data_IF_590373037689
#
_entry.id   IF_590373037689
#
_cell.length_a   1.000
_cell.length_b   1.000
_cell.length_c   1.000
_cell.angle_alpha   90.00
_cell.angle_beta   90.00
_cell.angle_gamma   90.00
#
_symmetry.space_group_name_H-M   'P 1'
#
loop_
_entity.id
_entity.type
_entity.pdbx_description
1 polymer ?
#
# COMPACT_ATOMS: atom_id res chain seq x y z
N UNK A 1 1.28 -0.38 -15.88
CA UNK A 1 0.15 -1.06 -15.63
C UNK A 1 -0.24 -1.49 -14.45
N UNK A 2 -1.60 -0.42 -13.73
CA UNK A 2 -1.18 -0.73 -12.15
C UNK A 2 -1.32 0.62 -11.40
N UNK A 3 -1.78 1.24 -10.72
CA UNK A 3 -1.71 2.55 -9.76
C UNK A 3 -1.43 2.16 -8.76
N UNK A 4 -0.95 1.04 -8.51
CA UNK A 4 -0.37 0.30 -6.89
C UNK A 4 0.94 1.02 -6.61
N UNK A 5 1.00 0.67 -5.23
CA UNK A 5 2.71 1.44 -4.81
C UNK A 5 3.74 0.91 -5.66
N UNK A 6 3.85 -0.52 -6.18
CA UNK A 6 5.37 -0.74 -6.78
C UNK A 6 5.34 0.22 -8.39
N UNK A 7 3.97 -0.26 -9.22
CA UNK A 7 3.79 0.80 -10.63
C UNK A 7 4.53 1.77 -10.14
N UNK A 8 3.80 2.88 -9.22
CA UNK A 8 4.15 3.76 -8.73
C UNK A 8 5.71 4.54 -8.11
N UNK A 9 6.45 3.75 -7.77
CA UNK A 9 7.58 3.43 -7.05
C UNK A 9 8.51 3.78 -8.54
N UNK A 10 8.05 2.36 -9.42
CA UNK A 10 8.96 2.26 -10.14
C UNK A 10 8.91 3.33 -11.08
N UNK A 11 7.58 3.75 -11.81
CA UNK A 11 7.46 4.76 -12.23
C UNK A 11 8.24 6.21 -12.15
N UNK A 12 8.45 6.23 -10.80
CA UNK A 12 9.01 7.75 -10.23
C UNK A 12 10.92 7.35 -10.76
N UNK A 13 10.81 6.04 -10.37
CA UNK A 13 12.53 6.16 -10.56
C UNK A 13 13.00 5.99 -12.11
N UNK A 14 12.15 5.40 -13.05
CA UNK A 14 11.94 6.10 -14.37
C UNK A 14 11.84 6.98 -15.04
N UNK A 15 10.79 8.04 -14.60
CA UNK A 15 10.71 9.31 -14.74
C UNK A 15 12.09 10.12 -14.44
N UNK A 16 12.55 9.79 -13.53
CA UNK A 16 13.87 10.86 -13.06
C UNK A 16 15.25 10.11 -13.61
N UNK A 17 15.17 9.48 -14.59
CA UNK A 17 16.05 8.53 -15.26
C UNK A 17 15.77 9.06 -16.94
N UNK A 18 14.50 10.05 -16.94
CA UNK A 18 14.14 10.85 -18.22
C UNK A 18 13.14 9.72 -18.87
N UNK A 19 12.21 9.02 -18.32
CA UNK A 19 10.85 8.16 -19.33
C UNK A 19 9.70 9.03 -19.08
N UNK A 20 9.16 9.03 -20.10
CA UNK A 20 7.84 9.50 -20.28
C UNK A 20 6.72 7.98 -19.83
N UNK A 21 6.25 8.72 -18.52
CA UNK A 21 5.28 7.50 -18.23
C UNK A 21 4.15 7.94 -18.12
N UNK A 22 3.48 6.94 -18.19
CA UNK A 22 1.73 6.19 -18.73
C UNK A 22 1.87 5.42 -17.48
N UNK A 23 0.42 5.54 -16.40
CA UNK A 23 -0.10 4.73 -15.34
C UNK A 23 -1.38 4.65 -16.51
N UNK A 24 -1.88 3.60 -16.24
CA UNK A 24 -2.99 2.96 -16.32
C UNK A 24 -4.09 2.03 -15.09
N UNK A 25 -4.75 2.93 -14.66
CA UNK A 25 -5.34 2.43 -13.58
C UNK A 25 -7.02 2.18 -13.56
N UNK A 26 -7.14 0.79 -13.49
CA UNK A 26 -9.02 0.54 -13.15
C UNK A 26 -9.51 1.01 -12.42
N UNK A 27 -8.94 1.43 -10.88
CA UNK A 27 -9.87 2.02 -10.21
C UNK A 27 -10.11 3.95 -10.21
N UNK A 28 -10.59 4.68 -9.34
CA UNK A 28 -11.02 6.01 -9.80
C UNK A 28 -9.78 6.68 -9.37
N UNK A 29 -8.75 6.26 -8.69
CA UNK A 29 -7.81 6.94 -7.73
C UNK A 29 -6.46 5.58 -7.81
N UNK A 30 -5.43 6.62 -7.77
CA UNK A 30 -3.95 5.84 -7.51
C UNK A 30 -4.17 5.43 -6.14
N UNK A 31 -2.92 4.20 -5.53
CA UNK A 31 -2.78 4.01 -3.99
C UNK A 31 -4.11 3.31 -4.15
N UNK A 32 -5.27 2.76 -3.82
CA UNK A 32 -6.72 2.69 -3.77
C UNK A 32 -6.86 2.47 -2.25
N UNK A 33 -5.60 1.61 -1.51
CA UNK A 33 -5.89 0.92 -0.30
C UNK A 33 -6.08 2.39 0.78
N UNK A 34 -5.10 4.20 0.26
CA UNK A 34 -4.72 5.08 0.86
C UNK A 34 -6.13 5.95 0.64
N UNK A 35 -6.54 6.94 2.00
CA UNK A 35 -7.11 7.78 2.04
C UNK A 35 -7.70 8.59 1.18
N UNK A 36 -8.62 9.56 0.62
CA UNK A 36 -8.72 9.56 -0.52
C UNK A 36 -8.44 11.14 -0.57
N UNK A 37 -8.57 11.74 0.49
CA UNK A 37 -8.03 12.92 0.94
C UNK A 37 -5.96 13.22 0.53
N UNK A 38 -5.68 12.36 1.06
CA UNK A 38 -3.87 11.90 0.72
C UNK A 38 -4.09 11.92 -0.66
N UNK A 39 -4.35 11.08 -1.27
CA UNK A 39 -4.61 10.40 -2.66
C UNK A 39 -4.64 11.47 -3.78
N UNK A 40 -5.50 12.54 -3.14
CA UNK A 40 -5.67 14.05 -4.02
C UNK A 40 -4.86 14.85 -4.38
N UNK A 41 -3.84 14.69 -2.99
CA UNK A 41 -2.68 15.54 -2.58
C UNK A 41 -1.75 15.10 -4.07
N UNK A 42 -1.61 13.78 -3.31
CA UNK A 42 -0.38 13.05 -4.11
C UNK A 42 -1.01 12.78 -5.53
N UNK A 43 -1.94 13.11 -6.52
CA UNK A 43 -2.18 13.12 -7.52
C UNK A 43 -2.31 13.92 -8.31
N UNK A 44 -1.89 15.30 -7.75
CA UNK A 44 -2.07 16.74 -8.04
C UNK A 44 -0.56 16.90 -8.57
N UNK A 45 0.09 15.96 -7.45
CA UNK A 45 1.50 16.43 -7.60
C UNK A 45 2.35 15.58 -8.49
N UNK A 46 1.77 14.14 -8.54
CA UNK A 46 2.58 13.67 -9.51
C UNK A 46 2.05 13.62 -10.96
N UNK A 47 0.44 13.98 -11.21
CA UNK A 47 -0.13 14.49 -12.04
C UNK A 47 0.83 15.21 -13.45
N UNK A 48 2.16 16.19 -12.74
CA UNK A 48 2.85 16.98 -13.29
C UNK A 48 4.26 16.11 -14.05
N UNK A 49 4.09 14.82 -13.41
CA UNK A 49 5.11 14.11 -13.88
C UNK A 49 5.15 12.86 -14.38
N UNK A 50 3.89 12.18 -14.46
CA UNK A 50 3.19 11.28 -15.18
C UNK A 50 1.77 11.82 -15.60
N UNK A 51 1.43 10.47 -16.71
CA UNK A 51 0.02 10.69 -17.28
C UNK A 51 -0.74 9.67 -16.96
N UNK A 52 -1.96 9.68 -16.26
CA UNK A 52 -2.51 9.29 -15.19
C UNK A 52 -3.77 8.98 -16.02
N UNK A 53 -4.08 7.80 -16.25
CA UNK A 53 -5.50 6.72 -16.74
C UNK A 53 -5.99 6.41 -15.79
N UNK A 54 -7.05 7.08 -14.90
CA UNK A 54 -8.02 6.34 -14.31
C UNK A 54 -8.97 5.81 -14.90
N UNK A 55 -9.74 5.20 -14.14
CA UNK A 55 -10.76 4.21 -14.91
C UNK A 55 -11.04 3.57 -15.99
N UNK A 56 -9.62 3.17 -15.90
CA UNK A 56 -8.92 2.68 -17.74
C UNK A 56 -8.61 1.31 -17.27
N UNK A 57 -9.13 0.55 -17.90
CA UNK A 57 -8.99 -1.35 -18.29
C UNK A 57 -7.78 -1.59 -18.86
N UNK A 58 -6.73 -2.16 -18.94
CA UNK A 58 -6.25 -2.46 -20.18
C UNK A 58 -6.89 -3.79 -20.70
N UNK A 59 -7.16 -3.85 -22.45
CA UNK A 59 -8.04 -5.25 -22.81
C UNK A 59 -6.72 -6.33 -23.36
N UNK A 60 -5.68 -5.20 -23.92
CA UNK A 60 -5.23 -6.26 -24.93
C UNK A 60 -3.09 -5.59 -24.57
N UNK A 61 -2.53 -6.52 -25.01
CA UNK A 61 -0.92 -6.41 -25.02
C UNK A 61 0.22 -6.77 -26.05
N UNK A 62 0.35 -6.56 -26.81
CA UNK A 62 1.11 -6.85 -27.97
C UNK A 62 2.51 -6.68 -28.25
N UNK A 63 3.37 -7.71 -28.51
CA UNK A 63 4.20 -7.46 -28.95
C UNK A 63 4.83 -7.44 -30.17
N UNK A 64 5.31 -6.26 -30.76
CA UNK A 64 5.86 -6.29 -32.19
C UNK A 64 7.29 -5.73 -31.92
N UNK A 65 7.90 -6.39 -33.79
CA UNK A 65 8.94 -5.87 -33.93
C UNK A 65 9.74 -4.29 -33.86
N UNK A 66 8.62 -3.32 -33.63
CA UNK A 66 8.97 -1.92 -33.01
C UNK A 66 8.40 -1.59 -31.67
N UNK A 67 7.77 -2.15 -30.88
CA UNK A 67 7.40 -2.35 -29.96
C UNK A 67 6.30 -2.71 -29.26
N UNK A 68 5.89 -2.76 -28.00
CA UNK A 68 4.44 -3.22 -27.19
C UNK A 68 3.53 -2.13 -27.88
N UNK A 69 2.46 -2.91 -28.43
CA UNK A 69 0.98 -2.23 -28.57
C UNK A 69 -0.22 -2.47 -26.92
N UNK A 70 -0.31 -1.51 -26.30
CA UNK A 70 -1.54 -2.01 -25.44
C UNK A 70 -2.54 -1.03 -25.68
N UNK A 71 -3.95 -2.08 -25.84
CA UNK A 71 -5.03 -1.60 -26.08
C UNK A 71 -5.98 -1.40 -24.50
N UNK A 72 -6.27 -0.20 -24.88
CA UNK A 72 -7.19 0.30 -23.25
C UNK A 72 -8.48 0.55 -23.65
N UNK A 73 -9.61 0.23 -22.59
CA UNK A 73 -11.04 0.55 -22.77
C UNK A 73 -11.17 2.05 -21.20
N UNK A 74 -12.26 2.49 -21.47
CA UNK A 74 -12.12 3.77 -20.56
C UNK A 74 -12.94 4.82 -20.94
N UNK A 75 -13.36 5.32 -20.38
CA UNK A 75 -14.47 6.91 -20.48
C UNK A 75 -13.33 7.74 -21.05
N UNK A 76 -11.97 7.74 -20.54
CA UNK A 76 -10.83 8.65 -21.11
C UNK A 76 -9.82 7.80 -21.72
N UNK A 77 -9.91 6.68 -22.04
CA UNK A 77 -9.03 5.50 -22.56
C UNK A 77 -8.52 6.17 -24.10
N UNK A 78 -7.11 5.98 -24.73
CA UNK A 78 -7.07 6.83 -26.10
C UNK A 78 -7.69 5.25 -26.88
N UNK A 79 -8.50 5.79 -28.31
CA UNK A 79 -9.61 5.16 -28.94
C UNK A 79 -8.21 3.87 -29.41
N UNK A 80 -7.22 4.37 -29.93
CA UNK A 80 -6.67 3.57 -30.71
C UNK A 80 -5.22 2.59 -29.72
N UNK A 81 -4.34 1.76 -29.90
CA UNK A 81 -3.87 0.77 -29.54
C UNK A 81 -2.16 2.26 -29.22
N UNK A 82 -2.03 1.96 -27.63
CA UNK A 82 -0.39 3.02 -27.47
C UNK A 82 0.58 2.42 -27.46
N UNK A 83 1.52 2.97 -28.60
CA UNK A 83 2.89 2.26 -28.41
C UNK A 83 4.03 2.28 -27.64
N UNK A 84 3.91 1.66 -26.60
CA UNK A 84 5.51 1.58 -25.60
C UNK A 84 6.79 0.38 -26.07
N UNK A 85 7.66 1.72 -25.21
CA UNK A 85 9.16 0.90 -25.28
C UNK A 85 8.66 -0.44 -24.43
N UNK A 86 8.51 -0.24 -23.37
CA UNK A 86 8.16 -0.73 -22.22
C UNK A 86 7.04 -0.81 -21.99
N UNK A 87 6.85 -1.90 -20.64
CA UNK A 87 5.46 -2.18 -20.39
C UNK A 87 5.66 -2.71 -19.04
N UNK A 88 5.78 -2.35 -17.73
CA UNK A 88 5.41 -2.76 -16.48
C UNK A 88 4.24 -3.47 -16.04
N UNK A 89 3.74 -4.90 -15.51
CA UNK A 89 2.65 -5.01 -15.06
C UNK A 89 2.87 -4.88 -13.44
N UNK A 90 2.22 -4.13 -12.88
CA UNK A 90 2.53 -3.68 -11.07
C UNK A 90 0.79 -4.39 -10.86
N UNK A 91 -0.17 -4.93 -11.75
CA UNK A 91 -1.87 -4.89 -11.06
C UNK A 91 -1.94 -5.67 -9.80
N UNK A 92 -0.73 -6.71 -9.38
CA UNK A 92 -0.88 -6.66 -8.03
C UNK A 92 0.09 -8.21 -7.98
N UNK A 93 -0.36 -8.45 -6.94
CA UNK A 93 0.59 -9.78 -5.76
C UNK A 93 -0.44 -11.41 -5.73
N UNK A 94 -0.04 -12.38 -6.20
CA UNK A 94 -0.62 -13.36 -5.96
C UNK A 94 -0.07 -14.25 -4.73
N UNK A 95 -0.29 -14.85 -4.07
CA UNK A 95 0.38 -15.77 -2.85
C UNK A 95 0.80 -17.14 -4.00
N UNK A 96 1.75 -17.62 -3.63
CA UNK A 96 2.30 -18.84 -4.16
C UNK A 96 1.58 -20.10 -3.55
N UNK A 97 1.15 -19.99 -2.60
CA UNK A 97 0.42 -21.54 -2.24
C UNK A 97 0.28 -23.26 -3.38
N UNK A 98 -0.58 -21.99 -4.51
CA UNK A 98 -0.36 -23.78 -5.36
C UNK A 98 0.28 -23.94 -6.21
N UNK A 99 2.29 -23.21 -5.74
CA UNK A 99 3.03 -23.28 -6.60
C UNK A 99 3.80 -24.36 -5.55
N UNK A 100 3.68 -24.43 -4.39
CA UNK A 100 4.40 -25.10 -3.80
C UNK A 100 3.97 -26.60 -3.27
N UNK A 101 3.42 -27.66 -3.87
CA UNK A 101 2.49 -28.63 -3.81
C UNK A 101 2.61 -29.07 -2.47
N UNK A 102 1.74 -27.87 -1.22
CA UNK A 102 1.69 -28.18 -0.17
C UNK A 102 0.83 -28.79 0.06
N UNK A 103 -0.03 -29.38 -0.47
CA UNK A 103 -0.82 -30.85 -0.04
C UNK A 103 -0.06 -31.71 -0.07
N UNK A 104 1.10 -31.91 -0.44
CA UNK A 104 2.12 -33.52 -0.30
C UNK A 104 2.36 -33.72 1.28
N UNK A 105 2.87 -32.28 1.80
CA UNK A 105 2.52 -32.35 2.96
C UNK A 105 1.67 -31.88 4.24
N UNK A 106 0.29 -32.29 3.52
CA UNK A 106 -0.88 -32.88 4.37
C UNK A 106 -1.65 -30.50 4.73
N UNK A 107 -0.67 -29.60 4.19
CA UNK A 107 -1.19 -28.33 4.34
C UNK A 107 -2.39 -27.63 3.57
N UNK A 108 -3.24 -27.45 3.97
CA UNK A 108 -3.92 -26.75 3.26
C UNK A 108 -3.89 -25.24 2.41
N UNK A 109 -4.54 -25.01 0.83
CA UNK A 109 -4.38 -23.96 0.28
C UNK A 109 -5.28 -23.47 -0.21
N UNK A 110 -6.10 -22.61 -0.10
CA UNK A 110 -7.13 -21.48 -0.28
C UNK A 110 -7.31 -21.66 -2.08
N UNK A 111 -8.65 -21.35 -2.40
CA UNK A 111 -8.70 -21.44 -3.85
C UNK A 111 -7.96 -19.73 -4.58
N UNK A 112 -7.32 -19.28 -3.77
CA UNK A 112 -6.68 -17.77 -4.19
C UNK A 112 -5.35 -17.76 -3.95
N UNK A 113 -4.99 -18.96 -3.23
CA UNK A 113 -3.26 -19.71 -3.03
C UNK A 113 -2.86 -19.20 -1.98
N UNK A 114 -3.38 -19.04 -0.44
CA UNK A 114 -3.10 -18.50 0.69
C UNK A 114 -3.05 -19.46 2.04
N UNK A 115 -1.97 -19.65 2.09
CA UNK A 115 -2.12 -20.79 3.53
C UNK A 115 -2.51 -20.16 4.89
N UNK A 116 -3.84 -20.79 5.33
CA UNK A 116 -4.47 -20.42 6.81
C UNK A 116 -3.85 -20.56 7.37
N UNK A 117 -3.40 -19.84 8.05
CA UNK A 117 -2.74 -19.96 9.99
C UNK A 117 -3.79 -19.59 11.16
N UNK A 118 -3.73 -20.23 12.29
CA UNK A 118 -3.67 -19.79 13.76
C UNK A 118 -3.51 -18.08 14.13
N UNK A 119 -3.47 -17.77 15.11
CA UNK A 119 -2.75 -16.45 16.02
C UNK A 119 -1.11 -16.59 16.04
N UNK A 120 -0.75 -17.80 16.39
CA UNK A 120 0.44 -18.69 16.08
C UNK A 120 1.18 -18.98 15.28
N UNK A 121 0.84 -18.53 14.19
CA UNK A 121 1.08 -18.78 12.67
C UNK A 121 1.40 -20.34 12.74
N UNK A 122 0.52 -21.05 12.87
CA UNK A 122 0.85 -22.42 12.25
C UNK A 122 -0.45 -22.85 11.28
N UNK A 123 -0.27 -23.47 10.12
CA UNK A 123 -1.20 -24.19 9.59
C UNK A 123 -2.28 -25.30 10.44
N UNK A 124 -2.80 -25.87 9.77
CA UNK A 124 -3.23 -26.99 9.80
C UNK A 124 -2.70 -27.89 10.46
N UNK A 125 -1.48 -28.14 9.66
CA UNK A 125 -0.52 -29.24 10.26
C UNK A 125 -0.07 -28.39 11.62
N UNK A 126 0.63 -29.11 12.54
CA UNK A 126 0.67 -29.04 13.50
C UNK A 126 2.29 -27.98 14.02
N UNK A 127 3.46 -28.84 13.32
CA UNK A 127 4.45 -28.27 13.01
C UNK A 127 4.76 -27.28 12.13
N UNK A 128 4.05 -27.77 11.01
CA UNK A 128 4.40 -26.39 9.78
C UNK A 128 3.90 -24.89 10.01
N UNK A 129 4.22 -23.82 9.69
CA UNK A 129 4.05 -23.05 10.01
C UNK A 129 4.10 -21.83 8.63
N UNK A 130 3.41 -21.27 8.40
CA UNK A 130 3.28 -19.98 7.66
C UNK A 130 3.61 -18.66 7.96
N UNK A 131 4.54 -18.14 7.56
CA UNK A 131 4.39 -16.32 7.60
C UNK A 131 4.57 -15.35 5.99
N UNK A 132 4.05 -14.19 6.46
CA UNK A 132 4.35 -13.24 5.16
C UNK A 132 3.68 -13.14 4.10
N UNK A 133 3.44 -13.22 2.94
CA UNK A 133 2.85 -12.55 1.87
C UNK A 133 1.70 -13.76 1.58
N UNK A 134 2.42 -15.01 1.70
CA UNK A 134 1.18 -16.27 2.07
C UNK A 134 0.59 -16.67 2.89
N UNK A 135 0.06 -15.82 3.72
CA UNK A 135 -0.51 -16.07 4.95
C UNK A 135 -2.03 -14.79 5.16
N UNK A 136 -1.52 -13.86 3.72
CA UNK A 136 -3.07 -13.05 3.65
C UNK A 136 -2.52 -11.66 3.97
N UNK A 137 -3.14 -10.78 3.44
CA UNK A 137 -3.01 -9.36 3.28
C UNK A 137 -2.65 -9.14 4.93
N UNK A 138 -2.06 -7.60 5.24
CA UNK A 138 -1.32 -6.64 3.90
C UNK A 138 0.14 -7.57 3.88
N UNK A 139 0.14 -7.27 2.44
CA UNK A 139 1.83 -7.86 1.49
C UNK A 139 2.77 -7.15 2.50
N UNK A 140 3.55 -7.10 3.13
CA UNK A 140 4.51 -5.86 3.83
C UNK A 140 5.74 -6.74 4.08
N UNK A 141 6.66 -6.60 4.01
CA UNK A 141 7.93 -6.86 4.39
C UNK A 141 8.22 -6.91 6.17
N UNK A 142 7.87 -6.09 6.63
CA UNK A 142 7.50 -5.74 8.17
C UNK A 142 6.77 -6.57 8.51
N UNK A 143 5.97 -6.88 8.00
CA UNK A 143 5.00 -7.75 8.62
C UNK A 143 5.28 -9.41 8.47
N UNK A 144 6.17 -9.84 7.33
CA UNK A 144 6.68 -10.99 7.46
C UNK A 144 7.69 -11.26 8.11
N UNK A 145 8.65 -10.32 8.47
CA UNK A 145 9.48 -10.30 9.88
C UNK A 145 8.71 -10.24 11.05
N UNK A 146 8.05 -9.64 11.18
CA UNK A 146 7.96 -9.92 13.08
C UNK A 146 6.85 -11.26 13.05
N UNK A 147 5.96 -11.70 11.81
CA UNK A 147 5.81 -12.77 11.48
C UNK A 147 6.48 -14.14 11.92
N UNK A 148 7.91 -13.96 11.34
CA UNK A 148 8.84 -15.05 11.43
C UNK A 148 9.62 -14.75 12.70
N UNK A 149 9.86 -13.63 13.64
CA UNK A 149 9.80 -13.99 14.84
C UNK A 149 8.45 -14.75 15.46
N UNK A 150 7.18 -14.24 15.47
CA UNK A 150 6.68 -14.80 16.33
C UNK A 150 6.56 -16.37 16.09
N UNK A 151 6.67 -16.77 15.17
CA UNK A 151 6.42 -17.88 14.69
C UNK A 151 7.78 -18.95 15.01
N UNK A 152 8.79 -18.03 15.09
CA UNK A 152 10.51 -18.87 15.95
C UNK A 152 10.17 -19.12 17.55
N UNK A 153 9.20 -17.84 18.15
CA UNK A 153 9.14 -18.01 19.33
C UNK A 153 8.08 -19.42 19.78
N UNK A 154 7.61 -19.26 19.05
CA UNK A 154 6.34 -20.34 18.71
C UNK A 154 7.31 -21.61 18.67
N UNK A 155 8.01 -21.91 18.00
CA UNK A 155 8.41 -23.41 17.93
C UNK A 155 9.34 -23.73 19.20
N UNK A 156 10.19 -22.28 19.84
CA UNK A 156 10.82 -22.15 20.86
C UNK A 156 9.82 -22.68 22.00
N UNK A 157 8.72 -23.01 21.97
CA UNK A 157 7.79 -23.07 23.16
C UNK A 157 7.32 -22.32 23.85
N UNK A 158 7.82 -21.12 23.49
CA UNK A 158 6.69 -20.13 24.05
C UNK A 158 5.70 -19.77 23.52
N UNK A 159 4.51 -18.30 24.34
CA UNK A 159 3.15 -18.57 24.00
C UNK A 159 2.90 -17.01 23.33
N UNK A 160 3.39 -16.56 21.82
CA UNK A 160 3.62 -15.53 21.54
C UNK A 160 1.97 -15.62 20.34
N UNK A 161 1.96 -14.71 19.73
CA UNK A 161 0.95 -14.25 19.34
C UNK A 161 0.80 -13.58 17.75
N UNK A 162 0.89 -13.07 17.25
CA UNK A 162 0.54 -12.30 15.90
C UNK A 162 -0.55 -11.41 16.16
N UNK A 163 -1.23 -10.26 17.06
CA UNK A 163 -1.81 -10.01 16.77
C UNK A 163 -1.33 -8.18 16.99
N UNK A 164 -1.76 -7.72 15.71
CA UNK A 164 -0.88 -6.24 15.49
C UNK A 164 -2.38 -5.26 15.30
N UNK A 165 -2.18 -4.39 16.24
CA UNK A 165 -3.16 -3.58 16.33
C UNK A 165 -3.23 -2.63 14.88
N UNK A 166 -2.62 -2.71 14.13
CA UNK A 166 -2.26 -1.59 12.94
C UNK A 166 -0.61 -1.99 12.39
N UNK A 167 -0.74 -2.03 11.33
CA UNK A 167 0.75 -2.23 10.47
C UNK A 167 0.55 -1.20 9.49
N UNK A 168 1.76 -0.35 9.69
CA UNK A 168 1.72 0.68 8.60
C UNK A 168 1.93 0.58 7.03
N UNK A 169 1.33 1.60 6.62
CA UNK A 169 1.81 1.01 4.43
C UNK A 169 2.68 2.27 4.22
N UNK A 170 3.42 2.00 3.17
CA UNK A 170 4.49 3.43 2.73
C UNK A 170 4.14 3.24 1.57
N UNK A 171 4.35 4.42 0.66
CA UNK A 171 5.20 3.90 -0.63
C UNK A 171 5.91 5.56 -1.32
N UNK A 172 7.15 5.05 -1.45
CA UNK A 172 7.93 5.49 -1.43
C UNK A 172 8.47 6.04 -2.98
N UNK A 173 7.12 6.82 -3.61
CA UNK A 173 7.12 7.71 -4.46
C UNK A 173 7.48 9.12 -4.24
N UNK A 174 7.49 9.92 -4.92
CA UNK A 174 7.76 11.58 -5.58
C UNK A 174 6.54 12.74 -5.21
N UNK A 175 5.92 13.17 -4.40
CA UNK A 175 5.98 12.83 -2.83
C UNK A 175 5.89 11.31 -2.58
N UNK A 176 6.29 11.01 -1.07
CA UNK A 176 5.73 9.93 -0.05
C UNK A 176 4.61 9.83 0.44
N UNK A 177 3.96 8.88 0.28
CA UNK A 177 2.58 8.68 1.48
C UNK A 177 2.94 7.29 2.39
N UNK A 178 2.36 7.72 3.32
CA UNK A 178 2.09 6.60 4.84
C UNK A 178 0.77 6.82 5.07
N UNK A 179 0.48 5.74 5.33
CA UNK A 179 -0.77 5.51 6.33
C UNK A 179 -0.83 4.50 7.22
N UNK A 180 -1.75 4.08 8.09
CA UNK A 180 -2.13 2.97 9.43
C UNK A 180 -3.33 3.27 9.68
N UNK A 181 -3.73 2.16 10.45
CA UNK A 181 -5.29 1.99 10.79
C UNK A 181 -6.14 2.03 9.72
N UNK A 182 -7.38 2.82 10.33
CA UNK A 182 -8.68 2.92 9.38
C UNK A 182 -8.46 4.19 8.78
N UNK A 183 -9.13 3.83 7.18
CA UNK A 183 -9.24 4.84 6.25
C UNK A 183 -10.41 5.74 6.61
N UNK A 184 -11.06 6.67 5.98
CA UNK A 184 -12.63 7.40 5.93
C UNK A 184 -13.24 6.22 5.32
N UNK A 185 -12.88 5.94 4.35
CA UNK A 185 -13.57 4.43 3.96
C UNK A 185 -13.86 3.47 4.51
N UNK A 186 -13.31 2.73 5.24
CA UNK A 186 -13.02 1.64 5.81
C UNK A 186 -13.73 1.81 7.50
N UNK A 187 -13.26 3.52 7.50
CA UNK A 187 -14.31 3.45 9.31
C UNK A 187 -16.09 3.60 8.22
N UNK A 188 -16.31 4.18 7.62
CA UNK A 188 -17.60 4.06 6.97
C UNK A 188 -18.14 2.72 6.54
N UNK A 189 -17.90 1.63 6.12
CA UNK A 189 -17.94 0.81 5.41
C UNK A 189 -18.14 -0.56 7.10
N UNK A 190 -17.07 0.25 8.41
CA UNK A 190 -17.69 -0.66 9.30
C UNK A 190 -18.76 0.22 10.57
N UNK A 191 -19.19 1.09 9.79
CA UNK A 191 -20.20 1.76 10.76
C UNK A 191 -19.75 2.28 11.66
N UNK A 192 -18.32 3.00 12.03
CA UNK A 192 -17.90 3.46 13.01
C UNK A 192 -17.82 5.25 12.80
N UNK A 193 -18.03 5.80 13.86
CA UNK A 193 -18.24 6.78 13.67
C UNK A 193 -17.08 7.83 14.51
N UNK A 194 -16.65 8.69 13.27
CA UNK A 194 -15.49 9.14 13.10
C UNK A 194 -15.33 11.00 12.74
N UNK A 195 -14.48 11.82 13.45
CA UNK A 195 -14.01 12.93 12.93
C UNK A 195 -12.71 12.79 12.56
N UNK A 196 -12.37 13.67 11.87
CA UNK A 196 -11.11 14.19 10.67
C UNK A 196 -10.34 15.24 11.22
N UNK A 197 -9.42 15.37 11.22
CA UNK A 197 -8.19 16.30 11.53
C UNK A 197 -6.89 16.45 10.26
N UNK A 198 -7.41 17.49 9.46
CA UNK A 198 -6.40 18.09 8.50
C UNK A 198 -5.21 18.84 8.85
N UNK A 199 -4.28 18.85 8.46
CA UNK A 199 -3.08 20.04 8.73
C UNK A 199 -2.18 20.28 7.17
N UNK A 200 -2.71 21.23 6.80
CA UNK A 200 -1.55 21.49 5.69
C UNK A 200 -0.09 21.70 6.36
N UNK A 201 1.09 21.50 5.08
CA UNK A 201 2.53 21.85 5.90
C UNK A 201 2.51 23.11 5.25
N UNK A 202 1.82 23.17 4.16
CA UNK A 202 1.85 25.06 3.96
C UNK A 202 2.01 25.80 5.53
N UNK A 203 0.93 25.23 6.16
CA UNK A 203 1.44 26.17 7.75
C UNK A 203 2.31 26.04 8.67
N UNK A 204 3.28 25.05 8.45
CA UNK A 204 4.44 24.87 9.07
C UNK A 204 5.89 25.42 9.03
N UNK A 205 6.24 26.09 9.85
CA UNK A 205 7.45 27.22 9.37
C UNK A 205 8.35 25.96 9.07
N UNK A 206 8.50 25.03 9.82
CA UNK A 206 9.42 23.93 9.83
C UNK A 206 9.83 23.61 8.40
N UNK A 207 8.61 23.16 7.74
CA UNK A 207 8.24 22.68 6.24
C UNK A 207 8.39 23.37 5.05
N UNK A 208 8.30 24.97 5.66
CA UNK A 208 8.67 25.96 4.12
C UNK A 208 9.86 25.91 4.56
N UNK A 209 10.92 26.19 5.65
CA UNK A 209 12.15 26.25 5.94
C UNK A 209 13.05 24.77 5.67
N UNK A 210 12.67 23.84 5.12
CA UNK A 210 12.75 22.46 4.98
C UNK A 210 12.51 22.43 3.33
N UNK A 211 11.78 22.97 2.30
CA UNK A 211 11.18 22.70 1.21
C UNK A 211 10.60 21.61 1.16
N UNK A 212 9.66 21.94 2.07
CA UNK A 212 8.69 19.99 1.99
C UNK A 212 7.33 20.86 2.57
N UNK A 213 6.88 22.09 2.43
CA UNK A 213 5.81 22.32 2.00
C UNK A 213 4.33 22.19 1.48
N UNK A 214 4.97 21.37 0.35
CA UNK A 214 3.15 20.99 -0.39
C UNK A 214 3.66 19.40 0.01
N UNK A 215 2.66 19.32 1.18
CA UNK A 215 2.13 18.11 1.83
C UNK A 215 0.89 18.63 2.88
N UNK A 216 0.44 17.35 3.51
CA UNK A 216 -0.85 17.46 4.35
C UNK A 216 -0.70 16.12 5.55
N UNK A 217 -0.80 15.78 6.50
CA UNK A 217 -1.28 15.24 7.37
C UNK A 217 -2.94 15.04 7.91
N UNK A 218 -3.35 13.94 7.50
CA UNK A 218 -4.68 13.80 8.56
C UNK A 218 -4.45 12.85 9.47
N UNK A 219 -5.27 12.82 10.15
CA UNK A 219 -6.03 11.72 11.65
C UNK A 219 -7.37 11.65 11.42
N UNK A 220 -7.77 10.74 11.96
CA UNK A 220 -9.59 9.95 12.23
C UNK A 220 -9.09 9.57 13.33
N UNK A 221 -10.14 10.20 14.17
CA UNK A 221 -10.56 9.99 15.40
C UNK A 221 -12.21 9.36 15.56
N UNK A 222 -12.16 8.39 16.39
CA UNK A 222 -13.36 7.87 16.76
C UNK A 222 -14.18 8.56 17.80
N UNK A 223 -15.66 8.65 17.53
CA UNK A 223 -16.57 10.17 18.25
C UNK A 223 -16.23 10.27 19.16
N UNK A 224 -16.52 8.48 19.78
CA UNK A 224 -17.19 8.07 21.13
C UNK A 224 -15.74 8.47 22.20
N UNK A 225 -14.38 8.07 21.83
CA UNK A 225 -13.57 7.24 22.49
C UNK A 225 -12.70 8.29 22.46
N UNK A 226 -12.61 9.33 21.84
CA UNK A 226 -11.64 10.43 21.11
C UNK A 226 -10.08 9.45 20.85
N UNK A 227 -10.57 8.57 20.37
CA UNK A 227 -9.16 7.99 20.48
C UNK A 227 -8.77 7.69 18.90
N UNK A 228 -7.67 8.05 18.62
CA UNK A 228 -7.04 8.04 16.97
C UNK A 228 -7.11 6.54 16.47
N UNK A 229 -7.82 6.15 15.66
CA UNK A 229 -7.98 4.83 15.12
C UNK A 229 -7.44 4.64 13.61
N UNK A 230 -6.83 6.26 13.05
CA UNK A 230 -6.05 5.96 11.57
C UNK A 230 -5.32 7.51 10.88
N UNK A 231 -4.76 7.34 10.45
CA UNK A 231 -3.97 8.63 10.02
C UNK A 231 -3.03 8.28 8.56
N UNK A 232 -3.08 9.31 7.75
CA UNK A 232 -2.23 9.37 6.89
C UNK A 232 -1.28 10.54 6.43
N UNK A 233 -0.27 10.51 5.86
CA UNK A 233 0.57 11.72 5.35
C UNK A 233 1.05 11.72 3.79
N UNK A 234 1.04 12.84 3.41
CA UNK A 234 1.76 12.81 1.95
C UNK A 234 2.79 13.76 1.78
N UNK A 235 4.13 14.02 1.73
CA UNK A 235 4.85 15.07 1.40
C UNK A 235 6.47 14.97 0.70
N UNK A 236 6.90 15.71 0.42
CA UNK A 236 8.11 15.32 -0.59
C UNK A 236 9.32 14.62 0.07
N UNK A 237 9.39 13.47 -0.74
CA UNK A 237 10.85 13.01 -0.05
C UNK A 237 11.83 13.63 0.42
N UNK A 238 12.48 14.73 0.18
CA UNK A 238 13.42 15.59 1.53
C UNK A 238 12.69 15.27 3.00
N UNK A 239 11.75 15.04 3.23
CA UNK A 239 10.97 14.95 4.42
C UNK A 239 10.49 13.78 4.81
N UNK A 240 11.08 12.84 4.84
CA UNK A 240 11.20 11.26 4.57
C UNK A 240 11.78 10.65 6.24
N UNK A 241 13.14 11.52 6.55
CA UNK A 241 13.14 11.48 8.11
C UNK A 241 12.05 11.70 8.66
N UNK A 242 11.08 12.57 8.54
CA UNK A 242 10.09 12.99 9.81
C UNK A 242 8.88 11.49 9.47
N UNK A 243 8.85 11.21 8.24
CA UNK A 243 7.48 9.84 8.03
C UNK A 243 8.45 8.81 8.87
N UNK A 244 9.59 8.04 8.17
CA UNK A 244 10.36 7.64 9.10
C UNK A 244 10.53 7.44 10.67
N UNK A 245 10.77 8.13 11.52
CA UNK A 245 11.30 8.18 12.95
C UNK A 245 9.56 8.69 13.31
N UNK A 246 8.43 9.62 12.82
CA UNK A 246 7.39 10.00 13.33
C UNK A 246 6.54 8.94 13.57
N UNK A 247 5.98 8.21 12.34
CA UNK A 247 4.92 7.44 11.66
C UNK A 247 5.18 5.96 12.42
N UNK A 248 6.73 5.70 12.67
CA UNK A 248 7.30 4.22 12.87
C UNK A 248 6.55 3.95 14.99
N UNK A 249 6.86 5.20 15.69
CA UNK A 249 7.71 5.46 17.29
C UNK A 249 6.74 6.25 17.87
N UNK A 250 5.92 7.16 17.39
CA UNK A 250 5.47 7.54 18.05
C UNK A 250 3.54 7.83 17.70
N UNK A 251 3.46 7.71 16.86
CA UNK A 251 2.03 7.42 16.28
C UNK A 251 1.35 6.03 16.30
N UNK A 252 1.98 4.82 16.21
CA UNK A 252 1.82 3.87 16.67
C UNK A 252 2.08 3.61 18.01
N UNK A 253 2.60 4.49 18.87
CA UNK A 253 2.09 4.21 20.58
C UNK A 253 0.94 5.12 20.55
N UNK A 254 0.57 6.24 20.02
CA UNK A 254 -0.43 6.47 20.70
C UNK A 254 -1.92 5.92 19.93
N UNK A 255 -2.08 4.98 18.95
CA UNK A 255 -2.52 3.71 18.50
C UNK A 255 -2.46 3.13 19.36
N UNK A 256 -1.46 2.54 20.42
CA UNK A 256 -1.23 1.27 21.44
C UNK A 256 -1.62 1.42 22.69
N UNK A 257 -1.42 3.33 23.03
CA UNK A 257 -1.60 3.18 24.55
C UNK A 257 -2.79 3.46 24.77
N UNK A 258 -4.00 3.55 24.04
CA UNK A 258 -5.67 4.09 24.27
C UNK A 258 -5.71 2.96 25.03
N UNK A 259 -5.34 2.50 26.24
CA UNK A 259 -5.99 1.51 27.33
C UNK A 259 -5.57 2.13 28.47
#
# INVERSE_FOLDING_TARGET
MGGGIIGLEMGTVYHALGSQIDVVEMFDQVIPAADKDIVKVFTKRISKKFNLMLETKVTAVEAKEDGIYVTMEGKKAPAEPQRYDAVLVAIGRVPNGKNLDAGKAGVEVDDRGFIRVDKQLRTNVPHIFAIGDIVGQPMLAHKGVHEGHVAAEVIAGKKHYFDPKVIPSIAYTEPEVAWVGLTEKEAKEKGISYETATFPWAASGRAIASDCADGMTKLIFDKESHRVIGGAIVVPTAASCWVKSAWQSKWVVMLKTSH
#
